data_IF_968516911436
#
_entry.id   IF_968516911436
#
_cell.length_a   1.000
_cell.length_b   1.000
_cell.length_c   1.000
_cell.angle_alpha   90.00
_cell.angle_beta   90.00
_cell.angle_gamma   90.00
#
_symmetry.space_group_name_H-M   'P 1'
#
loop_
_entity.id
_entity.type
_entity.pdbx_description
1 polymer ?
#
# COMPACT_ATOMS: atom_id res chain seq x y z
N UNK A 1 7.73 27.75 -2.82
CA UNK A 1 7.77 27.58 -1.69
C UNK A 1 7.26 25.94 -1.13
N UNK A 2 8.40 25.14 -0.89
CA UNK A 2 8.07 24.09 -0.81
C UNK A 2 7.21 23.66 0.28
N UNK A 3 5.98 22.90 -0.18
CA UNK A 3 5.29 22.80 1.05
C UNK A 3 6.02 21.10 1.51
N UNK A 4 6.41 21.74 2.67
CA UNK A 4 7.29 20.66 3.49
C UNK A 4 6.05 19.41 3.98
N UNK A 5 5.79 18.62 3.16
CA UNK A 5 5.21 17.69 3.62
C UNK A 5 5.67 16.54 4.66
N UNK A 6 4.64 16.35 5.82
CA UNK A 6 4.59 15.53 7.26
C UNK A 6 4.93 13.86 6.52
N UNK A 7 6.04 13.50 7.31
CA UNK A 7 6.83 12.20 6.99
C UNK A 7 5.37 11.23 6.89
N UNK A 8 4.54 10.83 7.31
CA UNK A 8 3.67 10.03 7.33
C UNK A 8 2.69 10.09 5.93
N UNK A 9 2.59 11.17 5.57
CA UNK A 9 2.00 11.90 4.00
C UNK A 9 3.04 11.39 3.10
N UNK A 10 4.36 11.81 3.46
CA UNK A 10 5.31 11.32 2.02
C UNK A 10 5.48 9.33 1.51
N UNK A 11 5.13 9.08 2.85
CA UNK A 11 5.23 6.97 2.81
C UNK A 11 3.94 6.88 2.49
N UNK A 12 2.99 7.13 2.68
CA UNK A 12 1.40 7.23 1.86
C UNK A 12 1.80 7.25 0.28
N UNK A 13 2.40 8.85 0.05
CA UNK A 13 2.09 8.98 -1.82
C UNK A 13 3.55 8.03 -1.95
N UNK A 14 4.55 7.29 -1.48
CA UNK A 14 5.12 6.81 -2.14
C UNK A 14 4.31 4.84 -2.15
N UNK A 15 3.69 4.51 -1.14
CA UNK A 15 2.94 3.40 -1.35
C UNK A 15 2.07 3.69 -2.63
N UNK A 16 1.17 4.74 -2.69
CA UNK A 16 0.24 4.88 -3.58
C UNK A 16 1.79 5.23 -5.44
N UNK A 17 2.74 5.53 -5.37
CA UNK A 17 3.01 6.14 -6.75
C UNK A 17 3.59 4.40 -6.97
N UNK A 18 4.26 3.39 -6.13
CA UNK A 18 4.23 2.22 -5.95
C UNK A 18 3.09 1.46 -6.79
N UNK A 19 1.80 1.57 -6.40
CA UNK A 19 1.00 0.90 -7.37
C UNK A 19 0.74 1.34 -8.68
N UNK A 20 1.36 2.60 -8.60
CA UNK A 20 1.32 2.83 -9.95
C UNK A 20 2.29 2.19 -10.80
N UNK A 21 3.08 2.06 -10.84
CA UNK A 21 4.59 1.57 -10.69
C UNK A 21 4.40 -0.30 -11.10
N UNK A 22 3.46 -0.19 -10.16
CA UNK A 22 3.52 -2.29 -10.38
C UNK A 22 2.45 -2.49 -11.37
N UNK A 23 1.36 -1.72 -11.43
CA UNK A 23 0.08 -1.67 -12.53
C UNK A 23 0.43 -1.44 -13.74
N UNK A 24 1.68 -0.78 -14.28
CA UNK A 24 2.36 0.10 -15.54
C UNK A 24 3.56 -1.45 -15.58
N UNK A 25 3.76 -1.63 -15.11
CA UNK A 25 5.02 -2.96 -15.21
C UNK A 25 3.91 -4.41 -15.52
N UNK A 26 3.28 -4.66 -14.56
CA UNK A 26 2.64 -5.89 -14.76
C UNK A 26 2.35 -6.32 -15.87
N UNK A 27 1.61 -5.62 -17.23
CA UNK A 27 1.90 -6.22 -18.41
C UNK A 27 2.80 -6.89 -19.23
N UNK A 28 3.89 -6.16 -18.99
CA UNK A 28 5.06 -6.09 -19.47
C UNK A 28 5.90 -7.21 -18.87
N UNK A 29 5.69 -7.44 -18.32
CA UNK A 29 6.67 -8.48 -17.43
C UNK A 29 5.33 -9.94 -17.34
N UNK A 30 6.16 -11.06 -18.01
CA UNK A 30 4.85 -12.26 -18.29
C UNK A 30 4.98 -12.94 -16.34
N UNK A 31 4.07 -13.59 -16.67
CA UNK A 31 2.92 -14.10 -15.23
C UNK A 31 4.20 -15.86 -14.78
N UNK A 32 4.30 -16.34 -13.70
CA UNK A 32 4.79 -17.05 -13.46
C UNK A 32 4.33 -18.37 -14.02
N UNK A 33 4.92 -19.14 -14.41
CA UNK A 33 4.75 -20.44 -15.46
C UNK A 33 3.62 -21.32 -14.41
N UNK A 34 2.24 -21.42 -14.64
CA UNK A 34 0.70 -21.82 -13.95
C UNK A 34 0.13 -21.04 -12.75
N UNK A 35 1.07 -19.78 -13.14
CA UNK A 35 -0.01 -19.17 -11.52
C UNK A 35 -0.19 -17.80 -12.04
N UNK A 36 -1.42 -17.01 -11.69
CA UNK A 36 -1.86 -15.59 -11.90
C UNK A 36 -1.22 -14.33 -11.59
N UNK A 37 -0.17 -14.65 -11.53
CA UNK A 37 0.95 -13.45 -10.43
C UNK A 37 2.28 -14.05 -11.37
N UNK A 38 2.65 -12.32 -11.06
CA UNK A 38 4.15 -11.81 -11.74
C UNK A 38 5.10 -11.97 -10.41
N UNK A 39 6.30 -11.93 -11.02
CA UNK A 39 7.26 -11.32 -9.96
C UNK A 39 7.60 -9.91 -9.16
N UNK A 40 7.09 -9.11 -10.33
CA UNK A 40 6.67 -7.56 -9.88
C UNK A 40 5.30 -8.08 -8.81
N UNK A 41 4.64 -8.38 -8.63
CA UNK A 41 3.40 -8.91 -7.85
C UNK A 41 3.96 -9.55 -6.38
N UNK A 42 4.92 -10.11 -6.37
CA UNK A 42 5.56 -10.53 -5.11
C UNK A 42 6.45 -9.34 -4.92
N UNK A 43 7.55 -8.51 -5.60
CA UNK A 43 8.24 -7.92 -5.14
C UNK A 43 7.36 -7.10 -4.31
N UNK A 44 6.25 -6.02 -5.40
CA UNK A 44 5.66 -5.11 -4.95
C UNK A 44 4.96 -5.50 -3.39
N UNK A 45 4.20 -6.96 -2.98
CA UNK A 45 3.91 -7.10 -1.83
C UNK A 45 4.86 -7.01 -0.54
N UNK A 46 5.99 -7.20 -1.10
CA UNK A 46 7.04 -6.68 -0.22
C UNK A 46 7.35 -5.73 0.09
N UNK A 47 7.49 -4.81 -0.74
CA UNK A 47 7.47 -3.51 -0.88
C UNK A 47 6.25 -2.31 -0.20
N UNK A 48 5.18 -3.07 -0.46
CA UNK A 48 3.40 -2.81 0.23
C UNK A 48 3.76 -2.74 1.59
N UNK A 49 4.48 -4.08 2.46
CA UNK A 49 4.63 -4.32 3.95
C UNK A 49 6.19 -3.43 4.46
N UNK A 50 7.18 -3.26 3.62
CA UNK A 50 7.91 -2.29 4.48
C UNK A 50 7.36 -0.97 4.41
N UNK A 51 6.51 -0.24 3.21
CA UNK A 51 6.12 1.18 3.53
C UNK A 51 4.70 1.02 4.31
N UNK A 52 3.81 -0.08 5.09
CA UNK A 52 3.35 0.13 5.80
C UNK A 52 3.54 0.32 6.99
N UNK A 53 4.63 -0.79 7.22
CA UNK A 53 5.63 -0.83 8.68
C UNK A 53 5.81 0.50 8.90
N UNK A 54 6.78 1.22 7.49
CA UNK A 54 7.49 2.31 8.06
C UNK A 54 6.55 3.57 8.11
N UNK A 55 5.45 3.65 7.45
CA UNK A 55 4.41 4.52 7.83
C UNK A 55 3.73 4.22 9.54
N UNK A 56 3.44 3.28 9.72
CA UNK A 56 2.86 3.37 11.42
C UNK A 56 4.21 3.51 11.77
N UNK A 57 4.79 3.34 11.67
CA UNK A 57 6.30 4.18 12.75
C UNK A 57 5.98 5.65 12.60
N UNK A 58 6.02 6.09 11.40
CA UNK A 58 6.12 7.69 11.22
C UNK A 58 5.28 8.32 12.16
N UNK A 59 3.36 7.45 11.43
CA UNK A 59 2.85 8.28 11.77
C UNK A 59 2.18 7.77 14.03
N UNK A 60 2.63 7.03 14.87
CA UNK A 60 3.26 6.87 16.03
C UNK A 60 3.91 8.44 16.49
N UNK A 61 5.25 8.26 15.77
CA UNK A 61 6.40 9.36 16.12
C UNK A 61 5.22 11.00 16.16
N UNK A 62 4.89 10.79 14.93
CA UNK A 62 3.74 12.50 14.23
C UNK A 62 2.71 12.41 15.67
N UNK A 63 2.22 11.44 16.43
CA UNK A 63 1.19 11.37 17.29
C UNK A 63 1.57 11.71 18.51
N UNK A 64 2.65 10.98 19.10
CA UNK A 64 3.42 11.40 20.38
C UNK A 64 2.71 9.81 21.04
N UNK A 65 2.49 8.78 20.30
CA UNK A 65 2.08 7.67 20.29
C UNK A 65 3.15 6.79 20.16
N UNK A 66 4.04 6.44 21.29
CA UNK A 66 4.83 5.44 21.09
C UNK A 66 4.52 3.68 20.83
N UNK A 67 4.11 3.75 19.00
CA UNK A 67 3.54 2.77 18.86
C UNK A 67 4.00 1.37 19.60
N UNK A 68 3.43 -0.11 20.16
CA UNK A 68 3.74 -0.87 20.40
C UNK A 68 4.52 -1.75 18.98
N UNK A 69 5.95 -1.85 19.32
CA UNK A 69 6.31 -1.96 17.99
C UNK A 69 6.25 -3.32 17.34
N UNK A 70 5.65 -3.72 18.17
CA UNK A 70 5.09 -5.25 17.40
C UNK A 70 3.81 -5.34 16.59
N UNK A 71 3.06 -3.96 17.10
CA UNK A 71 1.73 -3.65 16.21
C UNK A 71 2.35 -3.33 14.55
N UNK A 72 3.42 -2.42 14.91
CA UNK A 72 3.89 -1.71 13.65
C UNK A 72 4.28 -3.01 12.55
N UNK A 73 4.73 -3.97 12.85
CA UNK A 73 5.70 -5.30 12.52
C UNK A 73 4.63 -6.17 12.15
N UNK A 74 3.54 -6.25 12.74
CA UNK A 74 2.07 -6.84 12.11
C UNK A 74 1.91 -5.89 10.95
N UNK A 75 1.58 -5.02 11.21
CA UNK A 75 1.39 -4.21 9.32
C UNK A 75 2.40 -3.86 8.68
N UNK A 76 3.45 -4.49 9.11
CA UNK A 76 4.52 -4.53 7.72
C UNK A 76 4.21 -6.24 7.03
N UNK A 77 4.00 -7.50 7.89
CA UNK A 77 3.71 -8.59 7.75
C UNK A 77 2.38 -8.82 7.04
N UNK A 78 1.75 -8.43 7.66
CA UNK A 78 0.22 -8.60 7.14
C UNK A 78 -0.56 -7.36 6.89
N UNK A 79 -0.60 -6.15 5.75
CA UNK A 79 -1.41 -4.70 6.16
C UNK A 79 -2.97 -4.97 6.37
N UNK A 80 -3.61 -6.47 5.25
CA UNK A 80 -5.00 -6.16 5.55
C UNK A 80 -5.22 -6.16 7.13
N UNK A 81 -4.78 -6.83 8.15
CA UNK A 81 -4.85 -6.76 9.38
C UNK A 81 -4.17 -5.93 10.50
N UNK A 82 -2.69 -5.69 9.95
CA UNK A 82 -1.88 -5.10 10.73
C UNK A 82 -2.14 -3.78 11.36
N UNK A 83 -2.65 -3.21 9.60
CA UNK A 83 -3.06 -1.50 9.96
C UNK A 83 -4.33 -1.49 10.53
N UNK A 84 -5.50 -2.25 10.80
CA UNK A 84 -6.74 -1.75 11.66
C UNK A 84 -6.17 -2.18 12.98
N UNK A 85 -5.30 -3.46 13.23
CA UNK A 85 -4.84 -3.51 14.62
C UNK A 85 -3.94 -2.50 15.25
N UNK A 86 -3.27 -2.21 14.05
CA UNK A 86 -2.48 -0.57 14.68
C UNK A 86 -3.05 0.13 15.31
N UNK A 87 -4.51 0.68 14.38
CA UNK A 87 -4.92 1.86 14.72
C UNK A 87 -5.98 1.40 16.50
N UNK A 88 -6.32 0.29 16.30
CA UNK A 88 -7.14 -0.02 17.15
C UNK A 88 -6.26 -0.13 19.13
N UNK A 89 -5.08 -0.57 18.45
CA UNK A 89 -3.93 -0.21 19.76
C UNK A 89 -3.64 1.39 19.85
N UNK A 90 -3.48 2.19 19.09
CA UNK A 90 -3.32 3.70 19.27
C UNK A 90 -3.80 4.81 19.07
N UNK A 91 -5.07 4.30 19.08
CA UNK A 91 -6.41 5.13 18.68
C UNK A 91 -7.51 4.72 19.89
N UNK A 92 -8.17 5.51 20.20
CA UNK A 92 -9.97 5.18 20.50
C UNK A 92 -10.66 4.65 19.65
N UNK A 93 -11.60 3.98 20.21
CA UNK A 93 -12.50 2.78 19.02
C UNK A 93 -12.80 3.41 17.90
N UNK A 94 -13.36 4.48 18.09
CA UNK A 94 -14.07 5.24 17.53
C UNK A 94 -13.49 5.65 16.53
N UNK A 95 -12.43 6.69 16.64
CA UNK A 95 -11.14 6.89 15.20
C UNK A 95 -10.48 6.01 14.75
N UNK A 96 -10.10 5.00 15.53
CA UNK A 96 -9.84 3.76 14.92
C UNK A 96 -10.33 2.65 14.05
N UNK A 97 -11.87 3.11 13.97
CA UNK A 97 -12.86 2.85 12.64
C UNK A 97 -12.93 3.75 11.76
N UNK A 98 -13.01 5.31 11.86
CA UNK A 98 -13.11 5.95 11.01
C UNK A 98 -11.69 6.21 10.24
N UNK A 99 -10.44 5.67 10.80
CA UNK A 99 -8.85 5.27 10.36
C UNK A 99 -8.89 3.95 9.56
N UNK A 100 -9.65 2.88 9.99
CA UNK A 100 -9.40 1.39 9.30
C UNK A 100 -10.33 2.04 7.65
N UNK A 101 -11.47 2.64 7.97
CA UNK A 101 -12.43 3.06 6.31
C UNK A 101 -11.49 4.02 5.95
N UNK A 102 -10.76 4.54 6.26
CA UNK A 102 -9.94 5.95 5.03
C UNK A 102 -8.83 4.90 4.63
N UNK A 103 -8.47 3.98 5.69
CA UNK A 103 -7.12 3.26 4.70
C UNK A 103 -7.56 1.81 3.72
N UNK A 104 -8.39 1.41 4.38
CA UNK A 104 -9.71 0.77 3.43
C UNK A 104 -9.75 1.58 1.81
N UNK A 105 -10.15 2.23 2.09
CA UNK A 105 -10.52 3.45 0.67
C UNK A 105 -9.71 4.16 0.06
N UNK A 106 -8.47 4.37 1.15
CA UNK A 106 -7.07 4.35 0.07
C UNK A 106 -6.32 3.37 -0.49
N UNK A 107 -6.81 1.80 0.16
CA UNK A 107 -6.29 0.46 -0.49
C UNK A 107 -7.20 0.75 -1.75
N UNK A 108 -8.59 0.49 -1.54
CA UNK A 108 -9.19 0.75 -2.93
C UNK A 108 -8.82 1.77 -4.13
N UNK A 109 -9.10 2.39 -3.65
CA UNK A 109 -7.99 4.11 -4.82
C UNK A 109 -6.77 3.46 -5.12
N UNK A 110 -5.78 2.83 -4.78
CA UNK A 110 -4.68 2.16 -5.12
C UNK A 110 -4.80 1.11 -5.70
N UNK A 111 -5.72 0.32 -5.59
CA UNK A 111 -5.68 -1.06 -6.16
C UNK A 111 -6.28 -0.41 -8.11
N UNK A 112 -7.41 0.48 -7.59
CA UNK A 112 -8.17 0.71 -9.18
C UNK A 112 -7.28 1.58 -9.92
N UNK A 113 -6.26 2.60 -9.42
CA UNK A 113 -5.27 2.82 -9.75
C UNK A 113 -4.36 2.35 -10.41
N UNK A 114 -3.89 0.81 -9.90
CA UNK A 114 -2.81 0.09 -10.33
C UNK A 114 -3.68 -0.72 -11.68
N UNK A 115 -5.23 -0.97 -11.23
CA UNK A 115 -5.67 -1.81 -12.54
C UNK A 115 -5.79 -0.70 -13.88
N UNK A 116 -6.27 0.34 -13.77
CA UNK A 116 -6.07 1.07 -15.24
C UNK A 116 -5.07 1.41 -15.68
N UNK A 117 -3.93 1.67 -14.83
CA UNK A 117 -2.28 1.64 -15.61
C UNK A 117 -2.20 0.25 -16.07
N UNK A 118 -2.81 -0.97 -15.65
CA UNK A 118 -2.10 -2.19 -16.29
C UNK A 118 -3.21 -2.18 -17.73
N UNK A 119 -4.51 -1.87 -17.46
CA UNK A 119 -5.43 -1.61 -18.56
C UNK A 119 -4.62 -0.73 -19.64
N UNK A 120 -4.47 0.47 -19.40
CA UNK A 120 -3.88 1.61 -20.24
C UNK A 120 -2.72 0.87 -20.97
N UNK A 121 -1.54 0.34 -20.14
CA UNK A 121 -0.45 -0.15 -20.98
C UNK A 121 -0.69 -1.74 -21.53
N UNK A 122 -1.88 -2.11 -21.20
CA UNK A 122 -1.91 -3.45 -22.19
C UNK A 122 -2.40 -3.15 -23.47
N UNK A 123 -3.54 -1.64 -23.73
CA UNK A 123 -3.74 -1.51 -25.01
C UNK A 123 -2.92 -1.00 -25.23
N UNK A 124 -2.12 -0.02 -24.94
CA UNK A 124 -0.95 0.82 -26.08
C UNK A 124 -0.30 -0.48 -26.30
N UNK A 125 0.41 -1.42 -25.88
CA UNK A 125 0.72 -2.54 -26.11
C UNK A 125 0.30 -3.64 -27.07
N UNK A 126 -0.84 -3.68 -27.39
CA UNK A 126 -1.73 -4.40 -28.08
C UNK A 126 -1.40 -6.00 -27.45
N UNK A 127 -1.79 -6.13 -26.32
CA UNK A 127 -1.51 -7.21 -25.24
C UNK A 127 -2.80 -7.53 -25.03
N UNK A 128 -3.31 -8.82 -24.83
CA UNK A 128 -4.34 -9.20 -23.96
C UNK A 128 -4.17 -8.72 -22.70
N UNK A 129 -5.48 -8.55 -22.24
CA UNK A 129 -5.48 -8.43 -20.20
C UNK A 129 -4.91 -9.21 -19.50
N UNK A 130 -3.80 -9.02 -18.40
CA UNK A 130 -4.13 -10.13 -17.52
C UNK A 130 -5.45 -10.70 -16.73
N UNK A 131 -5.95 -11.86 -17.33
CA UNK A 131 -7.03 -11.83 -16.07
C UNK A 131 -6.78 -12.39 -14.88
#
# INVERSE_FOLDING_TARGET
MAMTMNRPRRVLLALALSFVVAGVLSPIVPQMAGKPYSVIDVIHSLLIGALCYTWCRADGLVRGVLPPGRSALVAGLFPPLGVPLYFFRTRPFAKALVATLGAIAFLVMCIVLSSLGAIATAALLGRPLPE
#
